data_IF_150941900461
#
_entry.id   IF_150941900461
#
_cell.length_a   1.000
_cell.length_b   1.000
_cell.length_c   1.000
_cell.angle_alpha   90.00
_cell.angle_beta   90.00
_cell.angle_gamma   90.00
#
_symmetry.space_group_name_H-M   'P 1'
#
loop_
_entity.id
_entity.type
_entity.pdbx_description
1 polymer ?
#
# COMPACT_ATOMS: atom_id res chain seq x y z
N UNK A 1 40.46 -11.81 -40.67
CA UNK A 1 40.01 -11.18 -40.05
C UNK A 1 40.47 -10.64 -38.61
N UNK A 2 41.08 -9.68 -38.11
CA UNK A 2 41.91 -9.60 -37.08
C UNK A 2 41.64 -9.92 -35.68
N UNK A 3 42.57 -10.77 -34.77
CA UNK A 3 42.26 -11.10 -33.60
C UNK A 3 41.91 -10.04 -32.73
N UNK A 4 42.04 -8.04 -33.15
CA UNK A 4 41.62 -7.43 -32.39
C UNK A 4 40.16 -7.40 -32.01
N UNK A 5 39.26 -7.17 -33.65
CA UNK A 5 37.53 -7.47 -33.40
C UNK A 5 37.04 -8.65 -32.57
N UNK A 6 37.48 -9.77 -33.01
CA UNK A 6 37.27 -11.03 -31.91
C UNK A 6 37.23 -10.83 -30.45
N UNK A 7 38.44 -10.22 -29.89
CA UNK A 7 38.57 -9.79 -28.82
C UNK A 7 37.35 -8.04 -28.11
N UNK A 8 37.64 -7.30 -28.78
CA UNK A 8 36.38 -6.56 -28.53
C UNK A 8 34.93 -7.10 -28.35
N UNK A 9 34.59 -8.21 -29.47
CA UNK A 9 33.41 -8.57 -29.24
C UNK A 9 33.04 -9.44 -28.10
N UNK A 10 34.20 -9.90 -27.68
CA UNK A 10 33.84 -10.79 -26.33
C UNK A 10 33.93 -10.43 -25.18
N UNK A 11 34.73 -9.46 -25.15
CA UNK A 11 35.03 -7.77 -23.74
C UNK A 11 33.21 -7.37 -23.72
N UNK A 12 32.85 -7.08 -24.95
CA UNK A 12 31.26 -6.63 -25.12
C UNK A 12 30.60 -7.43 -24.31
N UNK A 13 30.62 -9.02 -24.86
CA UNK A 13 29.83 -10.05 -24.39
C UNK A 13 29.40 -9.99 -23.00
N UNK A 14 31.02 -10.13 -22.67
CA UNK A 14 31.03 -10.19 -20.66
C UNK A 14 30.41 -9.16 -20.66
N UNK A 15 30.50 -7.75 -20.54
CA UNK A 15 30.30 -6.97 -19.77
C UNK A 15 28.77 -6.63 -19.96
N UNK A 16 27.95 -7.29 -21.35
CA UNK A 16 26.75 -7.26 -21.45
C UNK A 16 26.07 -8.34 -20.35
N UNK A 17 26.45 -9.28 -20.17
CA UNK A 17 26.24 -10.98 -19.21
C UNK A 17 26.14 -10.05 -17.83
N UNK A 18 27.40 -9.33 -17.34
CA UNK A 18 27.02 -8.54 -16.03
C UNK A 18 26.12 -7.62 -15.45
N UNK A 19 25.84 -7.24 -16.90
CA UNK A 19 24.74 -6.34 -16.87
C UNK A 19 22.89 -6.90 -16.68
N UNK A 20 23.11 -8.09 -17.08
CA UNK A 20 21.84 -8.85 -16.75
C UNK A 20 21.82 -9.50 -15.73
N UNK A 21 22.36 -9.54 -14.70
CA UNK A 21 22.38 -10.13 -13.84
C UNK A 21 22.10 -8.99 -12.49
N UNK A 22 22.07 -7.97 -12.60
CA UNK A 22 21.20 -6.87 -11.47
C UNK A 22 19.91 -6.65 -11.79
N UNK A 23 19.28 -7.39 -12.47
CA UNK A 23 17.73 -7.77 -12.29
C UNK A 23 18.03 -8.13 -11.13
N UNK A 24 17.51 -7.54 -9.69
CA UNK A 24 17.31 -8.05 -8.29
C UNK A 24 15.74 -8.20 -8.29
N UNK A 25 14.87 -9.14 -8.77
CA UNK A 25 13.80 -9.64 -8.73
C UNK A 25 13.31 -9.00 -7.06
N UNK A 26 13.41 -7.81 -6.88
CA UNK A 26 12.48 -7.19 -5.85
C UNK A 26 11.40 -7.79 -5.60
N UNK A 27 10.92 -8.68 -4.85
CA UNK A 27 9.55 -9.10 -4.41
C UNK A 27 8.82 -7.67 -4.53
N UNK A 28 7.82 -7.23 -5.41
CA UNK A 28 7.33 -5.55 -5.16
C UNK A 28 6.07 -6.45 -4.70
N UNK A 29 5.61 -5.10 -3.64
CA UNK A 29 4.63 -5.38 -2.50
C UNK A 29 3.16 -5.43 -3.33
N UNK A 30 2.72 -6.72 -2.80
CA UNK A 30 0.86 -7.25 -3.28
C UNK A 30 0.42 -6.71 -2.43
N UNK A 31 -0.75 -6.57 -3.11
CA UNK A 31 -2.03 -6.31 -2.84
C UNK A 31 -2.91 -7.57 -2.40
N UNK A 32 -2.97 -8.54 -1.52
CA UNK A 32 -3.91 -9.18 -1.28
C UNK A 32 -5.50 -9.16 -1.64
N UNK A 33 -6.22 -10.15 -1.43
CA UNK A 33 -7.86 -10.28 -1.87
C UNK A 33 -8.44 -8.79 -1.32
N UNK A 34 -9.20 -7.92 -2.40
CA UNK A 34 -9.91 -7.02 -1.80
C UNK A 34 -11.69 -7.24 -1.79
N UNK A 35 -11.82 -8.24 -0.42
CA UNK A 35 -13.17 -8.21 0.03
C UNK A 35 -13.81 -7.14 0.44
N UNK A 36 -15.44 -7.56 0.25
CA UNK A 36 -16.03 -6.54 0.92
C UNK A 36 -17.61 -6.86 1.32
N UNK A 37 -18.05 -6.67 2.33
CA UNK A 37 -19.17 -7.35 3.11
C UNK A 37 -20.42 -6.17 3.33
N UNK A 38 -21.78 -6.30 3.18
CA UNK A 38 -22.62 -5.63 3.85
C UNK A 38 -23.49 -6.00 4.43
N UNK A 39 -23.60 -5.30 5.31
CA UNK A 39 -24.33 -5.53 6.88
C UNK A 39 -25.09 -4.38 7.19
N UNK A 40 -26.01 -4.63 7.61
CA UNK A 40 -26.89 -3.24 8.81
C UNK A 40 -26.06 -2.15 7.34
N UNK A 41 -26.89 -1.85 6.26
CA UNK A 41 -27.17 -0.89 5.19
C UNK A 41 -25.66 -0.06 5.39
N UNK A 42 -24.42 -0.60 6.16
CA UNK A 42 -23.16 -0.51 5.79
C UNK A 42 -22.12 -1.48 5.01
N UNK A 43 -21.47 -0.47 4.33
CA UNK A 43 -20.78 -1.28 3.36
C UNK A 43 -19.25 -1.28 4.26
N UNK A 44 -18.62 -2.16 4.48
CA UNK A 44 -17.67 -2.76 5.27
C UNK A 44 -16.45 -3.37 3.90
N UNK A 45 -15.19 -2.95 4.23
CA UNK A 45 -14.12 -3.52 3.40
C UNK A 45 -13.15 -3.71 4.16
N UNK A 46 -12.36 -5.43 3.86
CA UNK A 46 -11.30 -5.68 4.15
C UNK A 46 -10.12 -6.10 3.41
N UNK A 47 -8.93 -6.08 3.13
CA UNK A 47 -7.99 -6.21 2.59
C UNK A 47 -6.36 -6.18 3.14
N UNK A 48 -5.62 -7.05 2.70
CA UNK A 48 -3.90 -6.78 3.38
C UNK A 48 -3.13 -6.25 2.13
N UNK A 49 -2.21 -6.10 2.89
CA UNK A 49 -1.08 -6.06 1.80
C UNK A 49 0.33 -6.66 2.34
N UNK A 50 1.30 -7.71 1.16
CA UNK A 50 2.04 -8.44 1.65
C UNK A 50 2.75 -7.80 1.44
N UNK A 51 3.31 -7.41 3.00
CA UNK A 51 4.77 -6.60 2.90
C UNK A 51 6.23 -7.43 2.45
N UNK A 52 6.58 -5.94 1.84
CA UNK A 52 8.23 -6.23 1.40
C UNK A 52 9.33 -6.76 2.77
N UNK A 53 10.28 -7.79 2.40
CA UNK A 53 11.30 -7.85 3.88
C UNK A 53 12.02 -6.47 4.11
N UNK A 54 12.16 -5.66 2.96
CA UNK A 54 13.13 -4.60 3.61
C UNK A 54 12.11 -3.88 4.67
N UNK A 55 10.89 -3.31 4.61
CA UNK A 55 10.12 -2.80 5.85
C UNK A 55 10.46 -3.18 7.30
N UNK A 56 10.66 -4.77 7.56
CA UNK A 56 11.36 -5.18 8.97
C UNK A 56 12.35 -4.50 8.97
N UNK A 57 13.83 -4.88 7.75
CA UNK A 57 14.85 -4.37 8.04
C UNK A 57 15.07 -3.05 8.35
N UNK A 58 14.65 -2.30 7.46
CA UNK A 58 14.44 -1.05 7.92
C UNK A 58 13.83 -0.62 9.61
N UNK A 59 12.76 -1.26 9.81
CA UNK A 59 12.32 -0.92 11.43
C UNK A 59 13.67 -1.60 12.12
N UNK A 60 14.20 -2.38 11.34
CA UNK A 60 15.05 -2.64 12.62
C UNK A 60 16.25 -2.17 12.96
N UNK A 61 16.45 -1.12 11.37
CA UNK A 61 17.78 -0.07 11.96
C UNK A 61 16.97 1.18 12.50
N UNK A 62 15.94 1.01 12.79
CA UNK A 62 15.23 2.38 13.57
C UNK A 62 14.91 3.15 12.61
N UNK A 63 14.62 3.10 11.39
CA UNK A 63 13.81 3.94 10.56
C UNK A 63 12.06 4.12 10.65
N UNK A 64 11.72 5.40 10.65
CA UNK A 64 10.13 5.27 10.59
C UNK A 64 9.73 5.30 9.73
N UNK A 65 8.76 4.56 9.48
CA UNK A 65 7.96 4.33 7.96
C UNK A 65 6.63 5.22 8.05
N UNK A 66 5.98 5.59 7.47
CA UNK A 66 4.31 5.56 6.54
C UNK A 66 3.95 4.94 5.83
N UNK A 67 2.44 4.34 6.20
CA UNK A 67 1.64 3.11 5.03
C UNK A 67 0.51 3.95 5.12
N UNK A 68 -0.14 4.21 3.94
CA UNK A 68 -1.40 4.53 3.27
C UNK A 68 -2.45 4.04 2.56
N UNK A 69 -3.24 4.17 3.36
CA UNK A 69 -4.59 3.39 2.45
C UNK A 69 -4.98 4.09 1.87
N UNK A 70 -5.32 4.11 0.36
CA UNK A 70 -6.73 4.85 -0.23
C UNK A 70 -8.13 3.97 -0.61
N UNK A 71 -8.86 4.17 0.20
CA UNK A 71 -10.25 2.92 -0.28
C UNK A 71 -11.24 3.49 -0.82
N UNK A 72 -11.47 3.37 -2.39
CA UNK A 72 -11.95 4.43 -3.14
C UNK A 72 -12.83 3.48 -3.37
N UNK A 73 -14.18 3.93 -3.61
CA UNK A 73 -15.85 3.54 -4.20
C UNK A 73 -16.14 4.13 -5.63
N UNK A 74 -15.88 3.55 -6.65
CA UNK A 74 -16.19 3.60 -7.65
C UNK A 74 -17.50 3.51 -8.39
N UNK A 75 -18.39 3.97 -9.04
CA UNK A 75 -19.60 3.41 -9.85
C UNK A 75 -19.06 3.39 -11.33
N UNK A 76 -19.57 2.22 -11.94
CA UNK A 76 -18.81 1.87 -13.77
C UNK A 76 -20.20 2.28 -14.20
N UNK A 77 -19.99 3.38 -15.09
CA UNK A 77 -20.59 3.51 -16.72
C UNK A 77 -20.46 2.70 -17.74
N UNK A 78 -21.16 2.61 -18.75
CA UNK A 78 -21.30 1.57 -19.81
C UNK A 78 -20.57 2.59 -20.84
N UNK A 79 -20.21 3.86 -21.19
CA UNK A 79 -20.21 4.51 -22.17
C UNK A 79 -19.08 5.84 -21.60
N UNK A 80 -19.02 6.46 -20.20
CA UNK A 80 -18.92 7.48 -19.69
C UNK A 80 -17.45 6.94 -18.63
N UNK A 81 -16.18 7.54 -18.12
CA UNK A 81 -14.98 7.14 -17.58
C UNK A 81 -15.48 6.99 -16.01
N UNK A 82 -15.54 5.69 -15.24
CA UNK A 82 -15.87 5.46 -13.81
C UNK A 82 -15.69 6.78 -13.08
N UNK A 83 -17.06 6.98 -12.37
CA UNK A 83 -17.32 8.16 -11.42
C UNK A 83 -16.74 7.36 -9.78
N UNK A 84 -16.36 8.23 -9.57
CA UNK A 84 -15.54 8.66 -7.94
C UNK A 84 -16.83 8.78 -7.04
N UNK A 85 -17.10 8.17 -6.13
CA UNK A 85 -18.32 8.42 -5.47
C UNK A 85 -17.53 8.37 -4.34
N UNK A 86 -17.13 8.34 -3.16
CA UNK A 86 -16.17 8.48 -1.74
C UNK A 86 -15.13 7.85 -1.99
N UNK A 87 -14.28 8.06 -1.07
CA UNK A 87 -12.91 7.58 -0.69
C UNK A 87 -12.49 7.64 0.90
N UNK A 88 -12.19 7.06 1.42
CA UNK A 88 -11.19 6.97 2.91
C UNK A 88 -9.86 6.67 2.89
N UNK A 89 -9.13 7.53 3.51
CA UNK A 89 -7.45 7.83 3.66
C UNK A 89 -7.73 6.98 5.06
N UNK A 90 -6.65 5.82 5.21
CA UNK A 90 -6.13 5.07 6.57
C UNK A 90 -4.36 5.42 6.75
N UNK A 91 -4.01 6.11 7.40
CA UNK A 91 -2.35 6.56 7.74
C UNK A 91 -1.92 5.76 8.84
N UNK A 92 -0.81 4.66 8.51
CA UNK A 92 -0.59 3.99 9.62
C UNK A 92 1.18 4.72 9.33
N UNK A 93 1.74 5.27 10.56
CA UNK A 93 2.47 5.47 11.56
C UNK A 93 3.34 4.28 11.91
N UNK A 94 4.41 4.14 11.73
CA UNK A 94 5.25 2.70 12.33
C UNK A 94 6.90 3.47 12.79
N UNK A 95 7.19 3.01 14.33
CA UNK A 95 8.26 3.99 14.74
C UNK A 95 8.79 2.71 15.48
N UNK A 96 10.06 2.54 15.58
CA UNK A 96 10.60 1.50 16.06
C UNK A 96 12.01 2.05 16.74
N UNK A 97 11.87 1.77 18.16
CA UNK A 97 13.39 1.88 19.03
C UNK A 97 14.18 0.63 18.97
N UNK A 98 15.07 0.16 18.15
CA UNK A 98 15.60 -1.22 18.29
C UNK A 98 16.37 -1.46 19.85
N UNK A 99 16.94 -0.32 20.04
CA UNK A 99 17.58 -0.44 21.17
C UNK A 99 16.85 -0.74 22.77
N UNK A 100 15.52 0.36 22.64
CA UNK A 100 14.76 -0.18 23.69
C UNK A 100 13.77 -1.05 23.29
N UNK A 101 13.46 -2.02 22.04
CA UNK A 101 12.78 -2.75 22.14
C UNK A 101 11.24 -2.43 22.02
N UNK A 102 10.92 -1.13 21.61
CA UNK A 102 9.81 -0.36 21.45
C UNK A 102 9.35 -0.32 19.70
N UNK A 103 8.40 -0.76 19.79
CA UNK A 103 7.45 -0.73 18.36
C UNK A 103 5.98 -0.33 18.53
N UNK A 104 6.20 0.81 17.70
CA UNK A 104 4.79 1.51 17.84
C UNK A 104 4.11 2.01 16.72
N UNK A 105 2.72 1.62 16.77
CA UNK A 105 1.98 2.01 15.24
C UNK A 105 1.12 2.81 15.59
N UNK A 106 0.74 3.81 15.02
CA UNK A 106 -0.11 5.07 14.89
C UNK A 106 -1.00 4.98 13.97
N UNK A 107 -2.52 4.43 14.15
CA UNK A 107 -3.35 4.43 12.67
C UNK A 107 -4.40 5.29 12.82
N UNK A 108 -4.65 6.24 11.78
CA UNK A 108 -4.96 7.85 11.72
C UNK A 108 -6.19 7.09 10.61
N UNK A 109 -7.68 7.51 10.89
CA UNK A 109 -8.95 7.33 10.04
C UNK A 109 -9.35 8.45 9.85
N UNK A 110 -9.71 9.30 9.42
CA UNK A 110 -10.35 11.18 9.65
C UNK A 110 -10.09 11.45 10.51
N UNK A 111 -11.25 11.45 11.91
CA UNK A 111 -10.36 12.02 12.96
C UNK A 111 -9.97 11.16 14.46
N UNK A 112 -10.05 10.02 13.98
CA UNK A 112 -9.86 9.11 14.93
C UNK A 112 -8.11 8.51 14.66
N UNK A 113 -7.44 8.30 15.77
CA UNK A 113 -6.55 8.13 16.37
C UNK A 113 -6.39 6.69 16.94
N UNK A 114 -5.45 6.03 16.54
CA UNK A 114 -5.64 4.82 17.62
C UNK A 114 -3.80 3.80 17.75
N UNK A 115 -3.32 3.90 18.71
CA UNK A 115 -1.76 3.84 18.32
C UNK A 115 -2.16 2.47 19.33
N UNK A 116 -1.14 1.61 18.46
CA UNK A 116 -0.68 0.40 19.33
C UNK A 116 0.56 -0.34 19.38
N UNK A 117 1.14 -1.00 20.60
CA UNK A 117 2.40 -1.14 20.88
C UNK A 117 3.12 -2.59 20.48
N UNK A 118 3.70 -3.36 20.19
CA UNK A 118 4.17 -4.10 19.60
C UNK A 118 5.43 -4.42 20.52
N UNK A 119 5.89 -6.30 20.48
CA UNK A 119 6.73 -6.81 21.37
C UNK A 119 8.34 -7.11 20.17
N UNK A 120 7.78 -6.59 18.66
CA UNK A 120 8.65 -7.23 17.54
C UNK A 120 8.15 -6.67 16.16
N UNK A 121 9.17 -6.06 15.77
CA UNK A 121 8.17 -5.47 14.23
C UNK A 121 7.78 -6.25 13.18
N UNK A 122 8.33 -7.55 13.18
CA UNK A 122 7.09 -8.14 12.20
C UNK A 122 5.21 -8.20 12.57
N UNK A 123 5.21 -7.99 14.29
CA UNK A 123 3.87 -8.38 14.53
C UNK A 123 3.13 -6.75 14.04
N UNK A 124 3.82 -5.87 14.49
CA UNK A 124 3.58 -4.50 14.18
C UNK A 124 3.12 -3.95 12.67
N UNK A 125 4.56 -5.01 11.74
CA UNK A 125 3.77 -4.55 9.97
C UNK A 125 3.03 -5.16 9.66
N UNK A 126 2.69 -6.69 10.19
CA UNK A 126 1.64 -7.87 9.78
C UNK A 126 0.10 -6.90 10.33
N UNK A 127 0.35 -5.78 11.45
CA UNK A 127 -1.02 -5.61 11.62
C UNK A 127 -0.94 -4.20 10.92
N UNK A 128 -0.14 -3.33 10.13
CA UNK A 128 -0.21 -2.50 9.85
C UNK A 128 -0.76 -2.57 8.39
N UNK A 129 -0.31 -3.79 7.63
CA UNK A 129 -0.58 -3.98 6.36
C UNK A 129 -2.06 -4.88 6.08
N UNK A 130 -2.62 -4.69 7.23
CA UNK A 130 -3.88 -5.54 7.50
C UNK A 130 -5.24 -4.26 7.76
N UNK A 131 -6.27 -4.29 6.91
CA UNK A 131 -7.63 -3.67 7.36
C UNK A 131 -8.65 -4.78 7.09
N UNK A 132 -9.02 -4.74 8.76
CA UNK A 132 -10.52 -5.75 8.48
C UNK A 132 -11.66 -5.03 8.81
N UNK A 133 -12.59 -5.22 8.16
CA UNK A 133 -14.12 -4.54 8.62
C UNK A 133 -14.06 -2.95 8.44
N UNK A 134 -13.50 -2.51 7.77
CA UNK A 134 -13.36 -0.84 7.67
C UNK A 134 -14.71 -0.64 7.26
N UNK A 135 -15.13 0.54 7.90
CA UNK A 135 -17.01 0.70 7.50
C UNK A 135 -16.39 1.56 6.43
N UNK A 136 -16.91 1.86 5.02
CA UNK A 136 -16.45 2.67 4.09
C UNK A 136 -18.19 3.88 3.95
N UNK A 137 -18.86 3.10 4.01
CA UNK A 137 -20.27 3.69 3.62
C UNK A 137 -21.55 2.97 3.96
N UNK A 138 -22.46 3.92 4.46
CA UNK A 138 -23.91 3.74 4.41
C UNK A 138 -24.64 3.80 3.19
N UNK A 139 -25.34 2.40 2.55
CA UNK A 139 -25.52 1.70 1.34
C UNK A 139 -27.13 2.62 1.36
N UNK A 140 -27.51 2.99 1.98
CA UNK A 140 -28.76 4.11 1.78
C UNK A 140 -28.62 5.42 1.27
N UNK A 141 -27.20 6.06 1.94
CA UNK A 141 -26.67 6.77 1.14
C UNK A 141 -26.13 7.17 -0.23
N UNK A 142 -26.05 6.12 -0.76
CA UNK A 142 -25.55 5.97 -1.90
C UNK A 142 -26.52 5.67 -3.31
N UNK A 143 -26.23 5.86 -4.72
CA UNK A 143 -27.54 5.82 -5.69
C UNK A 143 -27.00 4.34 -6.44
N UNK A 144 -28.21 3.92 -6.60
CA UNK A 144 -28.15 2.59 -7.36
C UNK A 144 -27.00 2.34 -8.36
N UNK A 145 -26.60 0.86 -8.33
CA UNK A 145 -25.59 1.13 -9.86
C UNK A 145 -24.53 -0.29 -9.63
N UNK A 146 -23.68 -0.32 -10.80
CA UNK A 146 -22.60 -1.16 -10.48
C UNK A 146 -21.41 -0.73 -9.97
N UNK A 147 -20.71 -0.98 -9.00
CA UNK A 147 -19.52 -0.70 -8.30
C UNK A 147 -18.60 -1.50 -8.22
N UNK A 148 -17.59 -0.67 -7.85
CA UNK A 148 -16.42 -1.47 -7.27
C UNK A 148 -14.97 -0.54 -6.33
N UNK A 149 -14.34 -1.52 -5.68
CA UNK A 149 -13.99 -0.72 -4.53
C UNK A 149 -12.19 -0.97 -5.25
N UNK A 150 -11.68 0.73 -5.25
CA UNK A 150 -10.03 0.58 -5.41
C UNK A 150 -9.29 0.74 -4.52
N UNK A 151 -8.57 0.14 -3.89
CA UNK A 151 -7.41 0.08 -3.08
C UNK A 151 -6.18 -0.07 -3.49
N UNK A 152 -5.54 1.33 -2.40
CA UNK A 152 -3.71 1.61 -3.52
C UNK A 152 -3.57 1.90 -2.30
N UNK A 153 -2.30 1.46 -1.75
CA UNK A 153 -1.64 1.60 -1.17
C UNK A 153 -0.54 1.92 -1.25
N UNK A 154 0.25 2.74 -0.21
CA UNK A 154 1.89 3.57 -0.53
C UNK A 154 2.40 3.66 0.49
N UNK A 155 3.61 3.25 0.41
CA UNK A 155 4.79 3.57 1.39
C UNK A 155 5.80 4.48 1.27
N UNK A 156 5.89 5.43 2.39
CA UNK A 156 6.97 6.30 2.48
C UNK A 156 7.97 6.39 3.31
N UNK A 157 9.07 6.61 3.54
CA UNK A 157 10.22 6.80 4.83
C UNK A 157 9.63 8.08 5.36
N UNK A 158 9.48 8.30 6.42
CA UNK A 158 9.42 9.62 6.93
C UNK A 158 10.93 10.38 7.07
N UNK A 159 10.49 11.13 7.12
CA UNK A 159 11.78 12.29 6.50
C UNK A 159 12.48 11.99 8.21
N UNK A 160 14.10 11.75 8.12
CA UNK A 160 14.94 11.79 8.96
C UNK A 160 14.95 13.55 9.36
N UNK A 161 15.43 13.93 10.61
CA UNK A 161 15.67 15.04 11.43
C UNK A 161 16.24 15.63 10.48
N UNK A 162 16.02 16.72 10.63
CA UNK A 162 16.40 18.09 9.08
C UNK A 162 18.29 17.94 8.95
N UNK A 163 18.48 17.77 10.27
CA UNK A 163 20.34 17.68 10.10
C UNK A 163 21.02 16.88 9.02
N UNK A 164 19.68 15.46 8.95
CA UNK A 164 20.70 14.81 8.08
C UNK A 164 19.83 14.49 6.72
N UNK A 165 18.70 15.34 6.96
CA UNK A 165 17.70 15.73 5.56
C UNK A 165 18.52 16.42 4.14
N UNK A 166 19.49 17.34 4.97
CA UNK A 166 20.32 18.20 3.69
C UNK A 166 21.26 17.42 2.70
N UNK A 167 21.36 16.14 2.98
CA UNK A 167 22.39 14.80 2.18
C UNK A 167 21.36 14.12 1.35
N UNK A 168 20.29 14.20 1.50
CA UNK A 168 19.34 12.91 0.83
C UNK A 168 18.20 13.40 -0.06
N UNK A 169 18.45 14.62 -0.65
CA UNK A 169 17.82 15.44 -1.51
C UNK A 169 17.44 14.64 -2.39
N UNK A 170 17.58 13.30 -3.07
CA UNK A 170 17.34 12.49 -4.20
C UNK A 170 16.62 11.42 -4.02
N UNK A 171 16.51 11.16 -2.45
CA UNK A 171 15.60 10.11 -1.85
C UNK A 171 14.53 10.30 -2.41
N UNK A 172 13.56 9.38 -3.23
CA UNK A 172 12.38 9.40 -3.61
C UNK A 172 11.40 9.07 -1.84
N UNK A 173 10.64 10.57 -1.65
CA UNK A 173 9.52 10.51 -0.59
C UNK A 173 8.70 8.97 -0.63
N UNK A 174 8.63 8.13 -2.15
CA UNK A 174 7.67 6.92 -1.69
C UNK A 174 8.28 6.10 -2.13
N UNK A 175 8.38 4.66 -1.28
CA UNK A 175 8.86 3.52 -2.21
C UNK A 175 8.37 2.85 -3.13
N UNK A 176 6.77 2.67 -2.82
CA UNK A 176 6.13 2.09 -3.72
C UNK A 176 4.77 2.58 -3.73
N UNK A 177 4.23 2.34 -4.66
CA UNK A 177 2.46 2.67 -4.82
C UNK A 177 1.85 1.29 -5.71
N UNK A 178 1.22 0.64 -5.27
CA UNK A 178 0.36 -0.58 -5.62
C UNK A 178 -1.33 -0.05 -5.23
N UNK A 179 -2.08 -0.67 -6.33
CA UNK A 179 -3.39 -0.77 -6.40
C UNK A 179 -3.83 -2.15 -7.04
N UNK A 180 -5.18 -2.17 -6.42
CA UNK A 180 -6.01 -3.46 -6.77
C UNK A 180 -7.57 -3.13 -6.60
N UNK A 181 -8.23 -3.47 -7.91
CA UNK A 181 -9.46 -3.65 -7.57
C UNK A 181 -10.15 -4.80 -7.15
N UNK A 182 -11.56 -4.63 -6.40
CA UNK A 182 -12.35 -5.64 -5.79
C UNK A 182 -12.97 -6.04 -7.24
N UNK A 183 -13.88 -7.20 -6.99
CA UNK A 183 -15.10 -7.58 -7.87
C UNK A 183 -16.30 -6.29 -8.17
N UNK A 184 -16.71 -6.24 -9.32
CA UNK A 184 -18.07 -5.51 -9.48
C UNK A 184 -19.20 -6.19 -8.12
N UNK A 185 -20.11 -5.55 -7.40
CA UNK A 185 -21.47 -5.49 -7.05
C UNK A 185 -22.17 -4.45 -7.24
N UNK A 186 -23.60 -4.41 -7.11
CA UNK A 186 -24.49 -3.98 -7.25
C UNK A 186 -25.04 -3.43 -5.87
N UNK A 187 -25.22 -2.01 -6.01
CA UNK A 187 -25.50 -1.56 -4.68
C UNK A 187 -27.10 -1.57 -5.16
N UNK A 188 -28.34 -2.16 -4.53
CA UNK A 188 -29.40 -1.54 -4.83
C UNK A 188 -30.97 -1.10 -3.38
N UNK A 189 -30.69 -0.34 -3.44
CA UNK A 189 -31.80 0.20 -2.29
C UNK A 189 -33.25 -0.26 -2.31
N UNK A 190 -33.11 -1.51 -1.37
CA UNK A 190 -34.28 -2.29 -1.07
C UNK A 190 -35.36 -1.13 -0.99
N UNK A 191 -36.46 -0.58 -1.86
CA UNK A 191 -37.66 0.13 -0.98
C UNK A 191 -38.48 -1.09 0.08
N UNK A 192 -37.81 -0.46 1.33
CA UNK A 192 -38.82 -1.03 2.48
C UNK A 192 -40.30 -0.04 2.05
N UNK A 193 -40.86 -0.28 0.51
CA UNK A 193 -42.46 0.13 1.47
C UNK A 193 -43.39 -0.39 2.83
N UNK A 194 -43.44 0.35 3.30
CA UNK A 194 -44.40 0.50 4.21
C UNK A 194 -45.64 -0.71 4.21
#
# INVERSE_FOLDING_TARGET
>A
MSYKKAFIIIISALLFSELLVFMETGSAAEIGDVSFRIANNELYVSTSLKPEQKIVDDLNEGLSKEVTFFIDLFRVWKIWPDEFVLGQKIITTLKSNPMKREYIATRVTGNLSLEKRFNDPQSMVNWAMTLSDLKLANIRELEQGICYIKVTVESRIRKLPPVIGYLFFFVPDKEFSVSKNSQNFRISTRNTQP
#
